data_IF_035608756585
#
_entry.id   IF_035608756585
#
_cell.length_a   1.000
_cell.length_b   1.000
_cell.length_c   1.000
_cell.angle_alpha   90.00
_cell.angle_beta   90.00
_cell.angle_gamma   90.00
#
_symmetry.space_group_name_H-M   'P 1'
#
loop_
_entity.id
_entity.type
_entity.pdbx_description
1 polymer ?
#
# COMPACT_ATOMS: atom_id res chain seq x y z
N UNK A 1 -5.46 8.64 11.72
CA UNK A 1 -5.84 8.30 10.02
C UNK A 1 -6.64 9.32 9.28
N UNK A 2 -7.62 9.60 9.04
CA UNK A 2 -8.38 10.50 8.31
C UNK A 2 -7.68 11.63 7.68
N UNK A 3 -6.43 12.54 8.42
CA UNK A 3 -6.14 13.30 8.40
C UNK A 3 -4.42 12.43 7.50
N UNK A 4 -4.52 11.62 7.66
CA UNK A 4 -2.97 11.18 7.07
C UNK A 4 -3.20 10.30 5.72
N UNK A 5 -4.73 10.15 5.65
CA UNK A 5 -4.86 9.81 4.07
C UNK A 5 -5.50 10.81 3.10
N UNK A 6 -5.91 11.91 3.94
CA UNK A 6 -5.72 13.41 3.17
C UNK A 6 -4.40 14.34 2.44
N UNK A 7 -3.35 13.77 3.47
CA UNK A 7 -2.07 14.45 2.76
C UNK A 7 -1.43 13.44 2.20
N UNK A 8 -1.76 12.21 1.41
CA UNK A 8 -1.56 11.59 0.35
C UNK A 8 -1.46 12.55 -0.74
N UNK A 9 -0.79 12.81 -1.83
CA UNK A 9 -1.14 13.64 -2.83
C UNK A 9 -2.34 12.78 -3.93
N UNK A 10 -3.18 13.65 -4.23
CA UNK A 10 -4.01 13.37 -5.63
C UNK A 10 -3.40 13.11 -6.57
N UNK A 11 -3.48 11.97 -7.73
CA UNK A 11 -2.65 11.89 -8.82
C UNK A 11 -3.85 12.18 -9.84
N UNK A 12 -4.90 11.94 -9.65
CA UNK A 12 -6.46 11.85 -10.15
C UNK A 12 -6.95 13.03 -10.06
N UNK A 13 -6.90 13.94 -10.57
CA UNK A 13 -7.82 15.18 -10.60
C UNK A 13 -8.87 15.41 -10.33
N UNK A 14 -9.83 15.76 -9.73
CA UNK A 14 -11.27 15.57 -9.37
C UNK A 14 -11.65 14.55 -8.63
N UNK A 15 -10.77 13.62 -8.26
CA UNK A 15 -10.72 12.39 -7.37
C UNK A 15 -10.57 12.73 -5.84
N UNK A 16 -10.91 11.83 -4.79
CA UNK A 16 -10.62 11.85 -3.65
C UNK A 16 -10.23 10.65 -3.33
N UNK A 17 -9.43 10.42 -1.81
CA UNK A 17 -8.97 8.60 -1.38
C UNK A 17 -9.99 8.23 -0.51
N UNK A 18 -10.56 7.12 -1.34
CA UNK A 18 -11.67 6.48 0.19
C UNK A 18 -10.47 5.35 0.20
N UNK A 19 -10.94 4.78 1.75
CA UNK A 19 -9.96 3.38 2.37
C UNK A 19 -11.30 2.52 1.88
N UNK A 20 -10.78 1.33 1.58
CA UNK A 20 -10.98 0.37 0.97
C UNK A 20 -10.79 -1.37 1.58
N UNK A 21 -9.64 -0.76 2.34
CA UNK A 21 -9.35 -2.19 3.55
C UNK A 21 -8.59 -1.20 4.37
N UNK A 22 -8.88 -2.59 5.53
CA UNK A 22 -7.48 -1.98 6.31
C UNK A 22 -6.78 -3.21 7.29
N UNK A 23 -5.94 -3.13 8.06
CA UNK A 23 -5.20 -4.60 8.85
C UNK A 23 -4.52 -3.83 9.72
N UNK A 24 -3.65 -4.63 10.41
CA UNK A 24 -2.81 -4.73 11.52
C UNK A 24 -2.23 -6.05 11.38
N UNK A 25 -0.59 -6.12 12.36
CA UNK A 25 -0.03 -7.35 12.61
C UNK A 25 -0.50 -8.18 13.32
N UNK A 26 -0.12 -9.35 13.92
CA UNK A 26 -0.60 -9.95 14.94
C UNK A 26 -0.08 -9.58 16.78
N UNK A 27 0.46 -8.75 16.42
CA UNK A 27 1.45 -7.69 17.61
C UNK A 27 0.53 -6.42 17.62
N UNK A 28 -0.11 -6.47 17.08
CA UNK A 28 -1.27 -5.03 16.76
C UNK A 28 -0.25 -3.63 16.99
N UNK A 29 0.60 -3.93 16.39
CA UNK A 29 1.66 -2.40 16.74
C UNK A 29 1.51 -2.03 15.27
N UNK A 30 2.02 -2.43 14.37
CA UNK A 30 1.67 -1.87 12.74
C UNK A 30 0.64 -1.84 12.20
N UNK A 31 0.01 -0.89 11.31
CA UNK A 31 -1.62 -1.08 10.62
C UNK A 31 -1.74 -0.24 9.46
N UNK A 32 -1.97 -0.41 8.97
CA UNK A 32 -1.83 -0.37 7.63
C UNK A 32 -4.18 0.19 6.98
N UNK A 33 -3.83 1.08 6.33
CA UNK A 33 -4.94 1.52 5.67
C UNK A 33 -4.46 1.16 3.76
N UNK A 34 -5.41 0.58 3.17
CA UNK A 34 -5.04 1.02 1.61
C UNK A 34 -6.54 1.87 1.15
N UNK A 35 -5.92 2.78 0.49
CA UNK A 35 -6.89 3.64 -0.54
C UNK A 35 -6.95 3.98 -1.67
N UNK A 36 -8.09 4.20 -2.56
CA UNK A 36 -8.33 4.23 -3.84
C UNK A 36 -8.30 5.75 -4.10
N UNK A 37 -8.75 6.20 -5.23
CA UNK A 37 -9.30 7.44 -5.36
C UNK A 37 -10.61 6.69 -6.26
N UNK A 38 -11.73 7.64 -5.52
CA UNK A 38 -13.43 7.62 -6.29
C UNK A 38 -13.49 7.32 -7.97
N UNK A 39 -12.29 7.53 -8.12
CA UNK A 39 -12.56 7.21 -9.93
C UNK A 39 -11.80 5.71 -10.14
N UNK A 40 -12.77 4.67 -9.93
CA UNK A 40 -12.12 3.54 -10.92
C UNK A 40 -11.93 2.64 -11.82
N UNK A 41 -11.25 2.47 -12.33
CA UNK A 41 -10.79 0.99 -13.60
C UNK A 41 -10.09 0.12 -13.17
N UNK A 42 -9.93 -0.83 -13.59
CA UNK A 42 -9.08 -1.71 -13.74
C UNK A 42 -7.47 -1.28 -12.95
N UNK A 43 -7.17 -0.53 -13.48
CA UNK A 43 -5.48 -0.23 -13.61
C UNK A 43 -5.58 1.18 -12.08
N UNK A 44 -6.67 1.00 -11.76
CA UNK A 44 -6.77 2.05 -10.45
C UNK A 44 -5.33 2.54 -9.74
N UNK A 45 -5.08 3.56 -9.60
CA UNK A 45 -3.56 3.49 -8.97
C UNK A 45 -4.33 3.60 -7.52
N UNK A 46 -3.63 2.78 -6.93
CA UNK A 46 -3.64 2.32 -4.95
C UNK A 46 -2.64 2.81 -4.56
N UNK A 47 -3.01 2.74 -2.63
CA UNK A 47 -1.95 3.42 -2.14
C UNK A 47 -2.08 2.83 -0.40
N UNK A 48 -0.89 2.46 0.16
CA UNK A 48 -1.00 2.06 1.47
C UNK A 48 -0.63 3.24 2.22
N UNK A 49 -1.22 3.52 3.56
CA UNK A 49 -0.65 4.16 4.61
C UNK A 49 -0.52 2.95 5.61
N UNK A 50 0.75 3.42 6.69
CA UNK A 50 1.14 2.76 7.52
C UNK A 50 0.82 3.39 8.38
N UNK A 51 0.52 2.57 9.84
CA UNK A 51 0.70 3.25 11.03
C UNK A 51 1.42 2.43 12.21
N UNK A 52 2.00 3.26 13.55
CA UNK A 52 2.43 2.59 14.55
C UNK A 52 1.04 2.99 15.24
N UNK A 53 0.37 2.50 15.47
CA UNK A 53 -0.64 2.24 16.74
C UNK A 53 -1.82 3.52 15.65
N UNK A 54 -1.98 4.42 16.24
CA UNK A 54 -2.63 5.82 15.48
C UNK A 54 -1.64 6.61 14.99
N UNK A 55 -0.45 6.76 15.24
CA UNK A 55 0.66 7.43 14.72
C UNK A 55 0.92 7.21 13.20
N UNK A 56 0.95 8.16 12.34
CA UNK A 56 1.53 7.81 10.58
C UNK A 56 2.74 7.64 10.29
N UNK A 57 2.66 6.35 9.52
CA UNK A 57 4.16 6.29 9.32
C UNK A 57 4.34 6.82 7.98
N UNK A 58 3.33 7.18 7.10
CA UNK A 58 3.22 7.40 5.51
C UNK A 58 3.26 6.01 4.60
N UNK A 59 3.23 6.64 3.37
CA UNK A 59 3.18 5.49 2.22
C UNK A 59 4.40 4.98 1.95
N UNK A 60 4.56 3.73 1.48
CA UNK A 60 5.73 2.95 1.70
C UNK A 60 6.30 3.16 -0.21
N UNK A 61 5.34 3.74 -1.44
CA UNK A 61 6.25 4.32 -2.45
C UNK A 61 5.83 5.45 -2.53
N UNK A 62 6.52 6.55 -2.94
CA UNK A 62 6.16 7.75 -3.38
C UNK A 62 4.65 8.32 -4.08
N UNK A 63 4.91 7.33 -5.05
CA UNK A 63 3.59 7.07 -6.29
C UNK A 63 2.90 6.27 -5.95
N UNK A 64 1.60 6.10 -6.13
CA UNK A 64 0.07 5.11 -6.17
C UNK A 64 0.59 4.14 -7.30
N UNK A 65 0.67 2.80 -6.78
CA UNK A 65 0.69 1.93 -7.61
C UNK A 65 -0.78 1.42 -7.67
N UNK A 66 -1.09 0.33 -9.41
CA UNK A 66 -2.21 -0.09 -9.39
C UNK A 66 -2.01 -1.70 -8.49
N UNK A 67 -2.73 -2.44 -8.36
CA UNK A 67 -3.44 -3.90 -8.38
C UNK A 67 -1.76 -4.27 -6.61
N UNK A 68 -2.28 -3.57 -6.04
CA UNK A 68 -1.45 -3.66 -4.36
C UNK A 68 -2.56 -4.61 -4.05
N UNK A 69 -1.94 -5.64 -3.22
CA UNK A 69 -2.53 -6.89 -2.62
C UNK A 69 -2.31 -7.09 -0.97
N UNK A 70 -2.58 -6.79 -0.34
CA UNK A 70 -1.95 -6.99 1.13
C UNK A 70 -2.35 -8.43 1.91
N UNK A 71 -1.37 -9.48 1.46
CA UNK A 71 -1.78 -10.69 1.77
C UNK A 71 -2.07 -11.42 3.58
N UNK A 72 -2.87 -12.22 3.70
CA UNK A 72 -3.51 -12.60 4.64
C UNK A 72 -2.31 -13.36 5.35
N UNK A 73 -2.13 -13.15 7.03
CA UNK A 73 -1.52 -13.87 7.40
C UNK A 73 -0.03 -13.72 7.67
N UNK A 74 0.19 -12.04 7.47
CA UNK A 74 1.38 -11.32 7.63
C UNK A 74 2.05 -12.06 9.28
N UNK A 75 3.51 -11.31 9.34
CA UNK A 75 4.02 -12.46 10.47
C UNK A 75 3.59 -11.28 11.30
N UNK A 76 4.39 -11.96 12.76
CA UNK A 76 3.97 -11.21 14.30
C UNK A 76 4.06 -9.74 14.54
N UNK A 77 4.78 -8.95 13.22
CA UNK A 77 5.24 -7.71 13.37
C UNK A 77 5.59 -7.09 11.89
N UNK A 78 4.88 -7.87 10.73
CA UNK A 78 5.37 -7.44 9.62
C UNK A 78 3.98 -7.58 8.47
N UNK A 79 3.96 -6.69 7.44
CA UNK A 79 2.81 -6.91 6.69
C UNK A 79 3.24 -7.41 5.00
N UNK A 80 2.81 -7.97 4.59
CA UNK A 80 3.50 -8.81 3.45
C UNK A 80 2.39 -7.81 2.32
N UNK A 81 3.14 -7.28 1.60
CA UNK A 81 2.41 -6.72 0.13
C UNK A 81 3.11 -7.07 -0.71
N UNK A 82 2.07 -7.76 -1.42
CA UNK A 82 2.24 -8.22 -3.39
C UNK A 82 1.78 -7.04 -3.83
N UNK A 83 2.70 -6.77 -4.68
CA UNK A 83 2.65 -5.61 -6.08
C UNK A 83 2.40 -6.45 -7.41
N UNK A 84 1.63 -6.08 -8.24
CA UNK A 84 1.74 -6.75 -9.44
C UNK A 84 1.74 -5.25 -10.70
N UNK A 85 2.45 -5.81 -11.70
CA UNK A 85 2.20 -4.89 -12.97
C UNK A 85 2.43 -5.31 -14.16
N UNK A 86 1.89 -4.61 -15.35
CA UNK A 86 1.74 -5.04 -16.38
C UNK A 86 3.33 -5.02 -17.04
N UNK A 87 3.70 -6.27 -17.68
CA UNK A 87 4.62 -6.49 -18.97
C UNK A 87 4.50 -6.32 -20.08
N UNK A 88 4.85 -5.67 -20.62
CA UNK A 88 5.34 -5.41 -22.08
C UNK A 88 3.52 -4.64 -22.75
N UNK A 89 3.17 -5.43 -23.69
CA UNK A 89 1.28 -4.79 -23.79
C UNK A 89 0.22 -5.40 -23.12
N UNK A 90 0.74 -6.15 -22.41
CA UNK A 90 -0.75 -6.69 -21.49
C UNK A 90 -2.15 -6.00 -21.29
N UNK A 91 -2.73 -6.63 -21.23
CA UNK A 91 -4.37 -6.08 -20.64
C UNK A 91 -4.51 -5.37 -19.44
N UNK A 92 -4.95 -4.73 -18.60
CA UNK A 92 -5.59 -4.66 -17.60
C UNK A 92 -5.92 -5.60 -16.70
N UNK A 93 -6.57 -6.45 -17.02
CA UNK A 93 -7.09 -7.06 -16.05
C UNK A 93 -6.58 -8.18 -15.67
N UNK A 94 -5.47 -8.50 -16.43
CA UNK A 94 -4.43 -9.77 -16.04
C UNK A 94 -2.83 -9.40 -15.98
N UNK A 95 -2.48 -8.51 -15.27
CA UNK A 95 -0.68 -8.11 -14.89
C UNK A 95 -0.09 -9.40 -14.40
N UNK A 96 0.81 -10.10 -15.21
CA UNK A 96 1.82 -11.03 -15.06
C UNK A 96 2.59 -10.43 -14.52
N UNK A 97 3.55 -9.42 -14.34
CA UNK A 97 4.54 -9.14 -12.97
C UNK A 97 3.69 -9.34 -11.99
N UNK A 98 4.74 -10.01 -11.09
CA UNK A 98 4.32 -9.58 -9.45
C UNK A 98 5.76 -9.84 -8.65
N UNK A 99 5.51 -9.09 -7.34
CA UNK A 99 6.56 -9.28 -6.57
C UNK A 99 5.99 -8.95 -5.31
N UNK A 100 6.85 -9.39 -4.25
CA UNK A 100 6.15 -9.41 -2.11
C UNK A 100 7.48 -8.43 -1.49
N UNK A 101 7.14 -7.85 -1.03
CA UNK A 101 7.87 -6.90 -0.32
C UNK A 101 7.52 -6.76 1.02
N UNK A 102 7.90 -6.80 2.55
CA UNK A 102 7.06 -7.21 3.86
C UNK A 102 7.95 -5.76 4.35
N UNK A 103 6.81 -5.12 5.10
CA UNK A 103 7.35 -3.82 5.95
C UNK A 103 6.80 -4.42 7.36
N UNK A 104 8.07 -3.38 7.67
CA UNK A 104 7.95 -3.35 9.40
C UNK A 104 8.12 -2.30 9.90
N UNK A 105 8.12 -2.30 11.60
CA UNK A 105 8.81 -0.87 12.06
C UNK A 105 10.32 -0.86 12.47
N UNK A 106 10.71 -0.28 11.83
CA UNK A 106 12.26 -0.06 12.12
C UNK A 106 12.42 -0.03 14.01
N UNK A 107 13.78 -0.25 14.57
CA UNK A 107 14.30 0.34 15.79
C UNK A 107 14.31 1.57 15.71
N UNK A 108 14.49 2.34 14.96
CA UNK A 108 14.18 4.32 15.00
C UNK A 108 12.77 4.69 15.01
N UNK A 109 12.20 3.65 14.96
CA UNK A 109 10.78 3.62 15.11
C UNK A 109 10.01 3.87 13.78
N UNK A 110 10.69 3.57 12.78
CA UNK A 110 10.06 4.54 11.01
C UNK A 110 10.06 2.81 10.40
N UNK A 111 8.66 3.30 9.30
CA UNK A 111 8.64 2.24 8.23
C UNK A 111 9.91 1.68 7.31
N UNK A 112 9.98 0.49 7.28
CA UNK A 112 11.17 -0.13 6.37
C UNK A 112 10.75 -1.24 5.75
N UNK A 113 10.91 -1.53 4.74
CA UNK A 113 10.62 -2.45 3.97
C UNK A 113 11.72 -3.44 3.60
N UNK A 114 11.52 -4.38 3.95
CA UNK A 114 12.36 -5.64 3.81
C UNK A 114 12.40 -6.07 2.44
N UNK A 115 13.03 -5.95 1.35
CA UNK A 115 12.73 -6.24 0.12
C UNK A 115 12.67 -5.02 -0.80
N UNK A 116 13.22 -5.14 -1.71
CA UNK A 116 13.03 -3.95 -2.67
C UNK A 116 11.81 -3.85 -3.62
N UNK A 117 11.29 -2.53 -3.33
CA UNK A 117 9.65 -2.57 -4.04
C UNK A 117 9.43 -2.62 -5.63
N UNK A 118 9.26 -3.75 -5.78
CA UNK A 118 8.92 -3.76 -7.33
C UNK A 118 8.73 -2.47 -8.49
N UNK A 119 9.41 -2.65 -9.88
CA UNK A 119 9.04 -1.33 -10.31
C UNK A 119 8.68 0.15 -10.30
N UNK A 120 9.83 0.55 -8.92
CA UNK A 120 9.83 1.76 -7.63
C UNK A 120 10.10 2.68 -9.27
#
# INVERSE_FOLDING_TARGET
VRQAIAAVPIEVAGSSWVEIARGHTKNCRLYWVQIIPTIASESTPQQLVFFDHARPLGTPTPNPKPYITVLPGGDNDAVTVQYQWQTGNEEPCCPKGIGTVKFHIGPDGTLQALGKIPHQ
#
